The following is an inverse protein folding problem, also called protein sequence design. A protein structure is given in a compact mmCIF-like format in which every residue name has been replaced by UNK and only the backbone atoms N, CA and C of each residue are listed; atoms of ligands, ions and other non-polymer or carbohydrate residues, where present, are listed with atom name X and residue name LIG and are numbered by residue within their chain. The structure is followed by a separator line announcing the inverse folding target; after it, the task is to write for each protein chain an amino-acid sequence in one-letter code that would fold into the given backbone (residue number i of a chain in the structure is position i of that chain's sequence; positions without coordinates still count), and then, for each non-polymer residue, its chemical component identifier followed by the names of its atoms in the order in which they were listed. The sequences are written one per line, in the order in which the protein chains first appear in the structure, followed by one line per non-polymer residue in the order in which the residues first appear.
data_IF_772049647912
#
_entry.id   IF_772049647912
#
_cell.length_a   1.000
_cell.length_b   1.000
_cell.length_c   1.000
_cell.angle_alpha   90.00
_cell.angle_beta   90.00
_cell.angle_gamma   90.00
#
_symmetry.space_group_name_H-M   'P 1'
#
loop_
_entity.id
_entity.type
_entity.pdbx_description
1 polymer ?
#
# COMPACT_ATOMS: atom_id res chain seq x y z
N UNK A 1 42.12 28.04 16.90
CA UNK A 1 41.68 26.88 16.83
C UNK A 1 40.47 27.25 16.55
N UNK A 2 40.60 26.47 14.65
CA UNK A 2 39.66 26.72 13.90
C UNK A 2 38.35 25.93 13.91
N UNK A 3 37.48 26.36 13.73
CA UNK A 3 35.82 25.34 13.86
C UNK A 3 35.51 25.11 12.78
N UNK A 4 35.78 23.85 12.27
CA UNK A 4 35.01 23.23 10.52
C UNK A 4 33.51 23.38 11.19
N UNK A 5 33.18 24.39 10.65
CA UNK A 5 31.56 24.12 10.38
C UNK A 5 31.07 23.17 9.30
N UNK A 6 30.65 21.59 9.60
CA UNK A 6 30.54 20.70 9.11
C UNK A 6 28.68 20.64 8.80
N UNK A 7 28.95 21.40 7.10
CA UNK A 7 27.38 21.56 6.81
C UNK A 7 27.03 19.81 6.04
N UNK A 8 25.82 19.52 7.19
CA UNK A 8 25.16 19.15 6.76
C UNK A 8 24.65 18.92 5.72
N UNK A 9 24.40 18.68 4.59
CA UNK A 9 23.62 18.74 3.44
C UNK A 9 22.25 17.63 3.90
N UNK A 10 21.58 18.21 4.13
CA UNK A 10 20.40 17.14 4.15
C UNK A 10 19.38 17.50 2.29
N UNK A 11 20.18 16.50 2.06
CA UNK A 11 19.33 16.40 0.43
C UNK A 11 18.08 15.93 1.30
N UNK A 12 17.39 17.17 1.11
CA UNK A 12 15.50 16.70 0.79
C UNK A 12 15.05 15.36 -0.47
N UNK A 13 15.26 14.74 0.06
CA UNK A 13 14.53 13.58 -1.31
C UNK A 13 12.79 14.26 -1.07
N UNK A 14 12.71 15.46 -2.94
CA UNK A 14 11.43 15.67 -2.76
C UNK A 14 10.72 13.87 -3.53
N UNK A 15 10.21 13.86 -2.34
CA UNK A 15 8.96 12.93 -2.84
C UNK A 15 8.34 13.52 -4.16
N UNK A 16 8.49 12.60 -5.21
CA UNK A 16 7.73 13.00 -7.07
C UNK A 16 6.27 12.97 -6.76
N UNK A 17 6.03 13.81 -6.76
CA UNK A 17 4.87 14.74 -6.45
C UNK A 17 3.52 14.40 -6.76
N UNK A 18 3.84 13.64 -8.76
CA UNK A 18 3.11 13.36 -9.28
C UNK A 18 3.39 11.90 -9.74
N UNK A 19 2.88 10.92 -9.84
CA UNK A 19 2.48 9.68 -10.04
C UNK A 19 2.59 9.62 -11.60
N UNK A 20 2.37 9.56 -12.25
CA UNK A 20 3.09 9.01 -14.12
C UNK A 20 1.43 8.37 -14.61
N UNK A 21 1.23 8.68 -15.76
CA UNK A 21 -0.38 8.19 -15.96
C UNK A 21 0.26 6.60 -16.54
N UNK A 22 -0.55 6.22 -16.38
CA UNK A 22 -0.29 4.83 -17.46
C UNK A 22 -0.03 4.70 -18.54
N UNK A 23 0.74 3.99 -19.62
CA UNK A 23 1.34 4.43 -21.26
C UNK A 23 0.20 3.01 -21.86
N UNK A 24 0.41 3.50 -23.15
CA UNK A 24 0.34 2.21 -23.90
C UNK A 24 0.47 1.11 -23.48
N UNK A 25 -0.47 0.07 -23.93
CA UNK A 25 0.12 -1.78 -23.38
C UNK A 25 0.61 -2.05 -21.77
N UNK A 26 0.18 -0.87 -21.10
CA UNK A 26 0.90 -1.32 -19.95
C UNK A 26 -0.54 -2.65 -19.36
N UNK A 27 0.45 -2.94 -18.26
CA UNK A 27 -0.43 -4.60 -17.84
C UNK A 27 -0.31 -3.93 -16.14
N UNK A 28 -1.44 -3.47 -15.43
CA UNK A 28 -1.52 -2.90 -13.84
C UNK A 28 -2.61 -3.63 -13.54
N UNK A 29 -1.63 -4.51 -11.95
CA UNK A 29 -2.57 -5.34 -11.07
C UNK A 29 -2.85 -4.63 -10.50
N UNK A 30 -3.65 -4.38 -9.90
CA UNK A 30 -4.43 -3.80 -8.22
C UNK A 30 -4.24 -4.85 -7.13
N UNK A 31 -2.77 -5.00 -6.54
CA UNK A 31 -3.09 -5.80 -5.22
C UNK A 31 -3.83 -5.42 -4.03
N UNK A 32 -4.50 -5.95 -3.24
CA UNK A 32 -5.06 -5.56 -1.84
C UNK A 32 -5.78 -6.29 -1.25
N UNK A 33 -6.85 -5.50 -0.64
CA UNK A 33 -7.99 -6.32 0.53
C UNK A 33 -9.28 -6.18 0.01
N UNK A 34 -10.21 -6.32 0.75
CA UNK A 34 -11.37 -6.36 0.29
C UNK A 34 -11.94 -5.00 -0.50
N UNK A 35 -10.94 -3.75 -0.46
CA UNK A 35 -11.11 -2.22 -0.89
C UNK A 35 -10.99 -2.58 -2.27
N UNK A 36 -9.46 -3.46 -2.33
CA UNK A 36 -9.30 -3.42 -3.94
C UNK A 36 -10.23 -4.76 -4.62
N UNK A 37 -10.67 -5.95 -4.22
CA UNK A 37 -11.43 -6.91 -4.29
C UNK A 37 -12.97 -6.51 -4.87
N UNK A 38 -13.35 -5.29 -3.93
CA UNK A 38 -14.82 -4.74 -4.21
C UNK A 38 -14.62 -4.02 -5.79
N UNK A 39 -13.29 -3.27 -6.67
CA UNK A 39 -13.67 -3.27 -7.89
C UNK A 39 -13.97 -2.06 -7.90
N UNK A 40 -14.46 -1.13 -7.04
CA UNK A 40 -14.91 0.32 -7.39
C UNK A 40 -13.68 1.17 -8.30
N UNK A 41 -12.52 1.57 -7.35
CA UNK A 41 -11.79 2.59 -7.55
C UNK A 41 -11.14 2.55 -8.55
N UNK A 42 -10.61 1.00 -9.25
CA UNK A 42 -10.01 0.59 -10.22
C UNK A 42 -10.78 0.65 -11.47
N UNK A 43 -11.76 0.32 -11.67
CA UNK A 43 -13.03 0.26 -12.70
C UNK A 43 -13.21 2.04 -12.86
N UNK A 44 -13.28 3.10 -11.70
CA UNK A 44 -13.15 4.32 -12.55
C UNK A 44 -11.55 4.59 -12.98
N UNK A 45 -10.84 4.10 -12.32
CA UNK A 45 -9.67 4.36 -13.31
C UNK A 45 -9.82 3.73 -14.40
N UNK A 46 -9.74 2.22 -14.85
CA UNK A 46 -9.86 1.81 -15.90
C UNK A 46 -11.23 2.64 -17.17
N UNK A 47 -12.30 2.90 -16.98
CA UNK A 47 -13.03 4.21 -17.38
C UNK A 47 -12.56 5.49 -17.46
N UNK A 48 -11.83 5.87 -16.70
CA UNK A 48 -11.03 7.27 -16.88
C UNK A 48 -9.68 7.28 -18.40
N UNK A 49 -9.45 5.68 -18.39
CA UNK A 49 -8.25 5.77 -19.65
C UNK A 49 -8.82 5.25 -20.28
N UNK A 50 -10.00 4.94 -20.80
CA UNK A 50 -11.35 4.02 -21.68
C UNK A 50 -11.56 5.69 -22.26
N UNK A 51 -12.40 6.38 -21.52
CA UNK A 51 -12.55 7.57 -22.51
C UNK A 51 -11.87 8.48 -22.98
N UNK A 52 -10.69 8.66 -22.11
CA UNK A 52 -9.77 9.51 -22.32
C UNK A 52 -8.56 9.65 -23.33
N UNK A 53 -7.95 8.34 -23.16
CA UNK A 53 -7.03 7.98 -23.78
C UNK A 53 -7.64 6.53 -24.89
N UNK A 54 -8.82 6.82 -25.56
CA UNK A 54 -9.59 5.23 -26.40
C UNK A 54 -8.53 4.72 -27.55
N UNK A 55 -7.44 5.56 -27.94
CA UNK A 55 -5.94 4.90 -28.73
C UNK A 55 -4.79 4.41 -28.17
N UNK A 56 -4.88 4.56 -26.46
CA UNK A 56 -3.97 4.28 -25.98
C UNK A 56 -4.56 2.97 -24.77
N UNK A 57 -4.97 1.88 -25.51
CA UNK A 57 -5.64 1.01 -24.10
C UNK A 57 -4.23 0.38 -23.65
N UNK A 58 -5.19 -0.01 -22.09
CA UNK A 58 -4.45 -0.35 -20.88
C UNK A 58 -5.20 -2.07 -20.17
N UNK A 59 -4.29 -2.45 -20.27
CA UNK A 59 -5.38 -3.70 -19.26
C UNK A 59 -5.09 -3.61 -17.61
N UNK A 60 -7.03 -3.90 -16.97
CA UNK A 60 -6.34 -3.55 -15.29
C UNK A 60 -6.91 -4.84 -14.98
N UNK A 61 -6.14 -5.18 -13.71
CA UNK A 61 -6.45 -6.73 -13.36
C UNK A 61 -5.99 -6.40 -11.83
N UNK A 62 -7.77 -7.05 -11.38
CA UNK A 62 -8.07 -7.35 -9.90
C UNK A 62 -7.33 -8.42 -9.47
N UNK A 63 -6.60 -8.08 -8.35
CA UNK A 63 -6.08 -9.22 -7.58
C UNK A 63 -6.05 -8.53 -6.12
N UNK A 64 -7.17 -8.11 -5.74
CA UNK A 64 -7.85 -7.83 -4.13
C UNK A 64 -8.26 -9.16 -4.11
N UNK A 65 -8.40 -9.67 -2.73
CA UNK A 65 -8.98 -10.73 -1.69
C UNK A 65 -9.35 -9.88 -0.68
N UNK A 66 -10.42 -10.33 -0.51
CA UNK A 66 -11.34 -9.65 1.13
C UNK A 66 -10.45 -10.22 2.44
N UNK A 67 -10.22 -9.68 3.03
CA UNK A 67 -9.85 -10.36 4.39
C UNK A 67 -7.94 -10.13 4.83
N UNK A 68 -7.55 -10.05 3.18
CA UNK A 68 -5.86 -10.24 3.39
C UNK A 68 -5.13 -9.41 4.39
N UNK A 69 -4.43 -9.42 4.60
CA UNK A 69 -3.28 -9.07 5.03
C UNK A 69 -2.11 -8.68 4.25
N UNK A 70 -0.80 -7.90 4.55
CA UNK A 70 0.42 -7.81 3.87
C UNK A 70 1.26 -9.51 3.76
N UNK A 71 1.14 -10.04 5.03
CA UNK A 71 1.65 -11.75 5.13
C UNK A 71 0.85 -12.38 3.90
N UNK A 72 -0.45 -12.00 3.83
CA UNK A 72 -1.21 -13.21 2.78
C UNK A 72 -1.05 -12.86 1.36
N UNK A 73 -1.09 -11.32 1.07
CA UNK A 73 -0.30 -10.60 -0.26
C UNK A 73 0.83 -11.11 -0.58
N UNK A 74 1.58 -11.30 0.51
CA UNK A 74 3.25 -12.17 0.34
C UNK A 74 3.69 -13.38 -0.64
N UNK A 75 2.57 -14.17 0.17
CA UNK A 75 2.45 -15.54 -0.04
C UNK A 75 2.06 -16.21 -1.01
N UNK A 76 1.39 -15.09 -2.20
CA UNK A 76 0.19 -15.34 -2.83
C UNK A 76 1.11 -14.26 -4.45
N UNK A 77 1.87 -13.84 -4.37
CA UNK A 77 2.88 -12.75 -5.00
C UNK A 77 3.20 -13.09 -6.33
N UNK A 78 3.71 -14.45 -6.25
CA UNK A 78 4.33 -15.23 -7.29
C UNK A 78 3.32 -15.65 -8.39
N UNK A 79 2.21 -16.50 -7.62
CA UNK A 79 0.89 -17.22 -8.33
C UNK A 79 0.55 -16.07 -9.37
N UNK A 80 -0.02 -15.53 -8.19
CA UNK A 80 -1.09 -14.63 -8.53
C UNK A 80 -0.98 -13.24 -9.11
N UNK A 81 0.12 -12.43 -8.67
CA UNK A 81 0.65 -11.79 -9.17
C UNK A 81 1.64 -11.22 -10.10
N UNK A 82 2.90 -12.15 -10.47
CA UNK A 82 3.63 -12.22 -10.88
C UNK A 82 3.32 -13.05 -12.56
N UNK A 83 2.19 -14.17 -12.47
CA UNK A 83 2.07 -14.77 -13.48
C UNK A 83 1.18 -13.99 -14.44
N UNK A 84 0.33 -12.92 -13.92
CA UNK A 84 -0.40 -12.25 -14.61
C UNK A 84 0.47 -11.40 -15.37
N UNK A 85 2.00 -11.41 -15.47
CA UNK A 85 2.84 -10.15 -16.08
C UNK A 85 2.55 -8.81 -16.00
N UNK A 86 2.54 -8.36 -14.99
CA UNK A 86 2.19 -6.97 -14.76
C UNK A 86 3.65 -6.14 -15.26
N UNK A 87 3.13 -5.08 -15.69
CA UNK A 87 4.34 -3.97 -15.79
C UNK A 87 3.74 -3.04 -15.30
N UNK A 88 2.82 -3.11 -14.23
CA UNK A 88 2.97 -2.18 -12.89
C UNK A 88 2.07 -2.44 -11.96
N UNK A 89 2.76 -2.69 -10.75
CA UNK A 89 1.58 -3.18 -9.69
C UNK A 89 1.40 -1.55 -8.81
N UNK A 90 -0.17 -1.89 -8.31
CA UNK A 90 -0.43 -1.01 -7.27
C UNK A 90 -0.46 -2.36 -6.24
N UNK A 91 -0.18 -1.47 -4.59
CA UNK A 91 -0.27 -2.37 -3.59
C UNK A 91 -0.59 -1.37 -2.52
N UNK A 92 -2.27 -2.19 -2.13
CA UNK A 92 -2.61 -1.29 -0.88
C UNK A 92 -3.05 -2.00 0.11
N UNK A 93 -2.55 -2.05 1.45
CA UNK A 93 -2.73 -2.61 2.66
C UNK A 93 -2.60 -2.30 3.86
N UNK A 94 -2.66 -2.91 5.01
CA UNK A 94 -2.32 -1.98 6.54
C UNK A 94 -4.57 -1.83 7.47
N UNK A 95 -5.10 -2.28 6.85
CA UNK A 95 -6.23 -2.46 7.65
C UNK A 95 -6.43 -3.62 8.43
N UNK A 96 -6.09 -4.60 7.88
CA UNK A 96 -6.62 -6.39 8.36
C UNK A 96 -5.10 -6.44 9.23
N UNK A 97 -3.84 -6.04 8.57
CA UNK A 97 -2.86 -5.97 9.64
C UNK A 97 -3.11 -5.68 10.69
N UNK A 98 -3.16 -4.32 10.93
CA UNK A 98 -4.08 -4.33 12.96
C UNK A 98 -4.43 -5.05 13.29
N UNK A 99 -5.34 -6.04 12.93
CA UNK A 99 -7.00 -6.96 13.67
C UNK A 99 -7.51 -5.99 14.67
N UNK A 100 -8.95 -5.96 14.03
CA UNK A 100 -9.95 -5.40 15.07
C UNK A 100 -10.45 -5.82 15.86
N UNK A 101 -10.30 -7.55 15.72
CA UNK A 101 -10.52 -8.42 17.20
C UNK A 101 -9.78 -8.49 18.15
N UNK A 102 -8.27 -7.76 18.24
CA UNK A 102 -7.42 -7.78 19.06
C UNK A 102 -7.28 -6.49 19.77
N UNK A 103 -8.33 -5.43 19.61
CA UNK A 103 -8.45 -4.22 20.70
C UNK A 103 -9.39 -4.78 21.80
N UNK A 104 -10.25 -5.72 21.79
CA UNK A 104 -11.12 -5.89 22.67
C UNK A 104 -10.41 -7.11 23.83
N UNK A 105 -8.78 -6.96 23.89
CA UNK A 105 -8.26 -8.22 24.14
C UNK A 105 -7.49 -7.01 25.54
N UNK A 106 -7.27 -8.24 26.65
CA UNK A 106 -6.43 -7.30 28.07
C UNK A 106 -4.82 -7.06 27.50
N UNK A 107 -4.25 -7.86 26.72
CA UNK A 107 -3.09 -7.68 26.07
C UNK A 107 -2.88 -7.35 24.42
N UNK A 108 -4.21 -6.27 23.85
CA UNK A 108 -4.03 -5.97 22.70
C UNK A 108 -2.87 -5.15 22.82
N UNK A 109 -2.37 -4.17 23.23
CA UNK A 109 -0.77 -3.74 23.07
C UNK A 109 0.08 -4.76 22.51
N UNK A 110 0.06 -5.47 23.21
CA UNK A 110 1.39 -6.58 22.72
C UNK A 110 0.97 -7.11 21.53
N UNK A 111 -0.21 -7.55 21.35
CA UNK A 111 -0.66 -8.50 19.99
C UNK A 111 -0.79 -7.29 18.92
N UNK A 112 -1.02 -5.96 18.81
CA UNK A 112 -0.85 -5.18 17.72
C UNK A 112 0.43 -4.68 17.62
N UNK A 113 1.48 -4.88 18.42
CA UNK A 113 2.99 -4.31 18.62
C UNK A 113 3.27 -6.21 17.36
N UNK A 114 2.70 -7.26 17.58
CA UNK A 114 3.51 -8.06 17.50
C UNK A 114 2.67 -8.31 15.29
N UNK A 115 1.68 -8.02 15.09
CA UNK A 115 0.95 -7.59 14.24
C UNK A 115 1.96 -7.02 13.03
N UNK A 116 2.13 -5.84 13.57
CA UNK A 116 2.66 -4.61 13.47
C UNK A 116 4.09 -4.95 12.59
N UNK A 117 5.32 -5.80 13.50
CA UNK A 117 6.09 -6.22 13.12
C UNK A 117 6.17 -7.20 12.16
N UNK A 118 4.93 -8.42 12.27
CA UNK A 118 4.86 -9.05 10.60
C UNK A 118 4.50 -8.51 9.77
N UNK A 119 3.52 -7.03 9.65
CA UNK A 119 3.60 -6.91 8.61
C UNK A 119 4.17 -5.69 7.88
N UNK A 120 4.93 -5.09 9.17
CA UNK A 120 6.69 -4.24 8.16
C UNK A 120 7.28 -5.91 7.33
N UNK A 121 7.85 -6.76 8.17
CA UNK A 121 8.52 -7.50 7.74
C UNK A 121 8.40 -8.32 6.23
N UNK A 122 6.27 -8.62 5.94
CA UNK A 122 5.98 -9.04 4.97
C UNK A 122 6.04 -7.67 3.57
N UNK A 123 5.62 -6.93 4.35
CA UNK A 123 6.20 -5.57 3.32
C UNK A 123 7.29 -5.45 3.09
N UNK A 124 8.37 -5.37 3.99
CA UNK A 124 9.88 -5.54 2.91
C UNK A 124 9.90 -6.50 2.40
N UNK A 125 9.33 -8.01 2.53
CA UNK A 125 9.77 -8.95 1.43
C UNK A 125 9.05 -8.85 0.53
N UNK A 126 7.70 -7.74 0.33
CA UNK A 126 6.79 -7.80 -1.14
C UNK A 126 7.88 -7.07 -2.00
N UNK A 127 8.34 -5.34 -1.22
CA UNK A 127 9.00 -4.83 -1.49
C UNK A 127 10.80 -5.18 -2.73
N UNK A 128 11.15 -6.26 -1.65
CA UNK A 128 12.35 -6.73 -2.44
C UNK A 128 12.18 -7.73 -3.56
N UNK A 129 11.18 -8.39 -3.22
CA UNK A 129 10.64 -9.28 -4.17
C UNK A 129 9.97 -8.70 -5.78
N UNK A 130 9.63 -7.42 -5.69
CA UNK A 130 8.88 -6.09 -6.69
C UNK A 130 10.47 -5.08 -6.90
N UNK A 131 11.27 -4.88 -6.40
CA UNK A 131 12.58 -4.29 -6.89
C UNK A 131 13.21 -5.27 -8.05
N UNK A 132 13.35 -6.75 -7.32
CA UNK A 132 13.95 -7.86 -8.06
C UNK A 132 13.85 -7.73 -9.58
N UNK A 133 12.45 -7.37 -9.75
CA UNK A 133 11.68 -7.27 -11.11
C UNK A 133 11.47 -6.14 -11.62
N UNK A 134 12.99 -5.49 -12.17
CA UNK A 134 13.22 -4.70 -12.71
C UNK A 134 12.32 -3.71 -13.85
N UNK A 135 11.57 -4.47 -14.24
CA UNK A 135 11.14 -3.76 -15.28
C UNK A 135 9.20 -3.40 -15.04
N UNK A 136 8.79 -4.24 -13.53
CA UNK A 136 7.83 -3.47 -12.80
C UNK A 136 7.45 -2.40 -11.87
N UNK A 137 7.12 -1.17 -12.37
CA UNK A 137 7.00 -0.32 -12.09
C UNK A 137 5.79 -0.15 -10.77
N UNK A 138 6.20 0.15 -9.64
CA UNK A 138 5.14 0.14 -8.36
C UNK A 138 4.43 1.64 -7.98
N UNK A 139 3.64 1.53 -7.45
CA UNK A 139 2.63 2.23 -6.26
C UNK A 139 2.52 2.04 -5.19
N UNK A 140 2.83 2.08 -4.24
CA UNK A 140 2.14 2.18 -2.83
C UNK A 140 1.05 3.00 -2.14
N UNK A 141 0.00 2.28 -2.12
CA UNK A 141 -1.06 3.23 -1.41
C UNK A 141 -1.16 2.96 0.23
N UNK A 142 -1.49 3.59 1.11
CA UNK A 142 -1.48 4.06 2.20
C UNK A 142 -2.98 3.45 2.47
N UNK A 143 -2.76 2.77 3.82
CA UNK A 143 -4.28 2.66 4.24
C UNK A 143 -4.77 3.64 4.25
N UNK A 144 -6.71 2.93 4.41
CA UNK A 144 -7.74 4.38 4.68
C UNK A 144 -7.87 4.90 5.62
N UNK A 145 -7.85 6.31 5.46
CA UNK A 145 -7.88 7.27 7.19
C UNK A 145 -8.75 5.91 7.73
N UNK A 146 -8.84 5.73 9.15
CA UNK A 146 -10.15 5.69 9.65
C UNK A 146 -10.50 7.04 10.89
N UNK A 147 -11.75 7.25 10.72
CA UNK A 147 -12.51 8.13 11.28
C UNK A 147 -13.00 7.33 12.78
N UNK A 148 -11.86 8.15 14.23
CA UNK A 148 -12.27 7.69 15.19
C UNK A 148 -12.76 8.74 15.83
N UNK A 149 -13.56 10.13 15.00
CA UNK A 149 -14.45 10.90 15.67
C UNK A 149 -15.39 10.49 14.82
N UNK A 150 -15.89 9.26 14.57
CA UNK A 150 -17.28 9.23 13.65
C UNK A 150 -18.74 9.42 14.99
N UNK A 151 -19.57 9.92 15.00
CA UNK A 151 -20.96 10.25 15.85
C UNK A 151 -21.52 8.36 15.56
N UNK A 152 -21.07 7.96 14.82
CA UNK A 152 -21.76 6.44 15.14
C UNK A 152 -21.04 5.70 15.96
N UNK A 153 -21.88 5.29 16.94
CA UNK A 153 -21.52 4.15 18.09
C UNK A 153 -20.50 3.15 17.45
N UNK A 154 -19.56 3.17 17.48
CA UNK A 154 -18.47 2.24 16.87
C UNK A 154 -17.55 1.49 17.90
N UNK A 155 -18.02 0.11 17.78
CA UNK A 155 -17.71 -0.34 18.89
C UNK A 155 -16.11 -0.80 19.00
N UNK A 156 -15.22 -0.06 17.38
CA UNK A 156 -14.06 -0.29 17.32
C UNK A 156 -13.36 1.21 17.46
N UNK A 157 -14.14 1.68 18.52
CA UNK A 157 -13.42 3.25 18.93
C UNK A 157 -11.90 3.38 19.42
N UNK A 158 -11.13 2.67 19.25
CA UNK A 158 -9.71 2.70 19.25
C UNK A 158 -8.52 2.42 18.98
N UNK A 159 -8.97 2.51 17.57
CA UNK A 159 -7.45 2.02 16.18
C UNK A 159 -6.80 3.51 16.42
N UNK A 160 -6.11 3.90 17.50
CA UNK A 160 -5.44 4.90 17.43
C UNK A 160 -4.19 4.15 16.12
N UNK A 161 -3.89 4.77 14.63
CA UNK A 161 -2.87 4.81 14.17
C UNK A 161 -1.94 5.65 14.63
N UNK A 162 -1.45 5.42 15.69
CA UNK A 162 -0.20 6.48 16.10
C UNK A 162 1.37 6.26 16.38
N UNK A 163 1.13 4.98 15.47
CA UNK A 163 2.60 4.16 15.36
C UNK A 163 3.19 4.30 14.14
N UNK A 164 2.42 4.80 12.73
CA UNK A 164 3.17 4.99 11.70
C UNK A 164 4.06 6.61 11.67
N UNK A 165 3.81 7.14 12.79
CA UNK A 165 4.44 8.97 12.77
C UNK A 165 5.98 8.73 13.17
N UNK A 166 6.36 7.74 13.19
CA UNK A 166 8.12 7.51 13.84
C UNK A 166 9.24 6.78 12.67
N UNK A 167 8.68 6.17 11.40
CA UNK A 167 9.57 5.13 10.78
C UNK A 167 9.25 6.22 9.60
N UNK A 168 10.32 6.26 9.02
CA UNK A 168 10.61 6.64 8.12
C UNK A 168 10.58 5.34 6.59
N UNK A 169 9.36 5.13 6.05
CA UNK A 169 8.82 4.41 5.34
C UNK A 169 8.61 5.81 4.05
N UNK A 170 9.19 5.55 3.21
CA UNK A 170 9.21 6.50 1.94
C UNK A 170 7.76 5.90 1.58
N UNK A 171 6.73 6.71 2.32
CA UNK A 171 5.38 6.51 2.10
C UNK A 171 4.92 7.43 0.85
N UNK A 172 4.65 6.82 -0.70
CA UNK A 172 4.29 7.53 -1.43
C UNK A 172 2.86 7.85 -0.92
N UNK A 173 2.32 8.97 -0.26
CA UNK A 173 1.40 8.87 -0.10
C UNK A 173 0.77 9.66 -1.46
N UNK A 174 -0.50 9.44 -1.86
CA UNK A 174 -1.48 10.33 -2.94
C UNK A 174 -2.64 10.33 -2.33
#
# INVERSE_FOLDING_TARGET
MLLSLVYINCDYLQAQTTIPRFEEGERVVFVGNSITHGGHYHSFIWLYYMTRFPDKPITIMNAGIGGESAWDMKDRLDYDVFNRKPTYVTLTFGMNDTGYDIYMKDNAKELSEQRIAKSLESYREIEERLLAKNKIKKVLIGGSPYDETSRFNNLYCIIRITHFKNNRCPTYIV
#
